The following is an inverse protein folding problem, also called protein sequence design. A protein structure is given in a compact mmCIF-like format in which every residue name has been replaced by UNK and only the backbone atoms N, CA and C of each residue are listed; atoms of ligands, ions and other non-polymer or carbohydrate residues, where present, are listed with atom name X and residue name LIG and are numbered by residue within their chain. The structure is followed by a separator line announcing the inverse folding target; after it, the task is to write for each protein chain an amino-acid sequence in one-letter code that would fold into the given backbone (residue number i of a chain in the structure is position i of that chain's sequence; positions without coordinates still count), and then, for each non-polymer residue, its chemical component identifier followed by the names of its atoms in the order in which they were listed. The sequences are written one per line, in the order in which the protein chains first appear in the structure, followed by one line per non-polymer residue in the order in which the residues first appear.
data_IF_468843709507
#
_entry.id   IF_468843709507
#
_cell.length_a   1.000
_cell.length_b   1.000
_cell.length_c   1.000
_cell.angle_alpha   90.00
_cell.angle_beta   90.00
_cell.angle_gamma   90.00
#
_symmetry.space_group_name_H-M   'P 1'
#
loop_
_entity.id
_entity.type
_entity.pdbx_description
1 polymer ?
#
# COMPACT_ATOMS: atom_id res chain seq x y z
N UNK A 1 7.64 7.29 -29.84
CA UNK A 1 8.13 7.38 -28.46
C UNK A 1 8.24 6.68 -27.59
N UNK A 2 8.93 6.07 -26.92
CA UNK A 2 9.20 4.86 -25.84
C UNK A 2 8.89 5.68 -24.49
N UNK A 3 7.46 5.10 -24.16
CA UNK A 3 7.06 5.87 -22.61
C UNK A 3 7.79 5.07 -21.75
N UNK A 4 8.40 5.40 -20.30
CA UNK A 4 8.55 4.64 -19.69
C UNK A 4 6.93 4.20 -18.85
N UNK A 5 7.17 2.66 -18.44
CA UNK A 5 5.97 2.23 -17.56
C UNK A 5 6.04 1.94 -16.17
N UNK A 6 7.67 2.33 -15.74
CA UNK A 6 7.86 1.87 -13.72
C UNK A 6 9.38 2.47 -14.21
N UNK A 7 10.18 2.21 -13.30
CA UNK A 7 11.87 2.91 -13.41
C UNK A 7 12.52 2.42 -14.37
N UNK A 8 12.43 0.99 -14.44
CA UNK A 8 13.30 0.05 -15.29
C UNK A 8 12.75 -0.25 -16.38
N UNK A 9 11.23 -0.63 -16.73
CA UNK A 9 10.87 -0.76 -17.73
C UNK A 9 9.81 0.22 -19.01
N UNK A 10 10.20 -0.17 -20.23
CA UNK A 10 9.14 0.75 -20.89
C UNK A 10 8.14 -0.03 -21.91
N UNK A 11 7.37 0.82 -22.31
CA UNK A 11 5.46 0.12 -22.75
C UNK A 11 6.12 -1.32 -23.46
N UNK A 12 7.28 -1.43 -24.45
CA UNK A 12 7.49 -2.28 -25.02
C UNK A 12 7.37 -4.09 -24.16
N UNK A 13 7.76 -3.76 -22.89
CA UNK A 13 7.25 -5.02 -21.77
C UNK A 13 6.24 -5.17 -21.51
N UNK A 14 4.99 -4.26 -22.39
CA UNK A 14 3.75 -4.92 -22.42
C UNK A 14 3.26 -5.27 -24.04
N UNK A 15 4.34 -4.94 -24.69
CA UNK A 15 4.11 -5.93 -25.91
C UNK A 15 3.83 -7.29 -26.34
N UNK A 16 2.38 -7.85 -26.09
CA UNK A 16 2.32 -9.24 -25.99
C UNK A 16 2.88 -9.74 -24.58
N UNK A 17 2.57 -9.20 -23.29
CA UNK A 17 3.24 -9.64 -22.37
C UNK A 17 2.66 -10.79 -21.79
N UNK A 18 3.86 -12.17 -21.12
CA UNK A 18 3.28 -12.75 -20.62
C UNK A 18 3.12 -12.53 -18.79
N UNK A 19 2.77 -13.52 -17.73
CA UNK A 19 2.47 -12.97 -16.78
C UNK A 19 3.74 -12.60 -16.00
N UNK A 20 4.76 -12.90 -16.11
CA UNK A 20 6.20 -12.94 -15.42
C UNK A 20 6.51 -11.48 -15.84
N UNK A 21 6.10 -10.87 -16.76
CA UNK A 21 6.55 -9.75 -17.57
C UNK A 21 5.60 -8.59 -16.53
N UNK A 22 4.34 -8.84 -16.04
CA UNK A 22 3.60 -8.20 -15.43
C UNK A 22 3.69 -8.18 -13.84
N UNK A 23 4.24 -9.48 -13.69
CA UNK A 23 4.92 -9.33 -12.25
C UNK A 23 6.16 -8.43 -11.96
N UNK A 24 6.92 -8.31 -12.99
CA UNK A 24 7.94 -7.69 -12.84
C UNK A 24 7.35 -5.96 -12.63
N UNK A 25 6.92 -5.68 -13.64
CA UNK A 25 6.02 -4.50 -14.13
C UNK A 25 5.57 -4.11 -12.66
N UNK A 26 4.57 -4.55 -11.75
CA UNK A 26 4.01 -4.56 -10.83
C UNK A 26 5.38 -4.52 -9.55
N UNK A 27 6.23 -5.19 -9.41
CA UNK A 27 7.38 -5.13 -8.71
C UNK A 27 8.30 -4.22 -8.46
N UNK A 28 8.50 -3.87 -10.28
CA UNK A 28 9.23 -2.56 -9.80
C UNK A 28 8.77 -1.07 -10.18
N UNK A 29 7.14 -1.02 -9.97
CA UNK A 29 6.15 0.05 -9.97
C UNK A 29 6.07 0.11 -8.20
N UNK A 30 5.92 -0.74 -7.38
CA UNK A 30 5.68 -0.90 -6.33
C UNK A 30 7.06 -0.24 -5.54
N UNK A 31 8.10 -1.03 -5.90
CA UNK A 31 9.20 -1.07 -5.13
C UNK A 31 9.52 0.34 -5.34
N UNK A 32 9.77 1.34 -5.98
CA UNK A 32 10.28 2.44 -6.93
C UNK A 32 9.34 3.66 -6.92
N UNK A 33 8.18 3.36 -7.06
CA UNK A 33 7.27 4.40 -6.47
C UNK A 33 6.67 4.68 -5.74
N UNK A 34 6.90 3.17 -4.99
CA UNK A 34 6.05 3.60 -3.23
C UNK A 34 7.12 3.28 -2.03
N UNK A 35 7.69 2.51 -2.43
CA UNK A 35 8.68 1.78 -1.15
C UNK A 35 9.56 2.36 -1.08
N UNK A 36 10.55 2.46 -2.10
CA UNK A 36 11.77 3.32 -1.92
C UNK A 36 12.12 4.82 -1.50
N UNK A 37 11.10 5.74 -2.35
CA UNK A 37 10.79 6.73 -2.00
C UNK A 37 10.42 7.07 -0.33
N UNK A 38 9.81 6.65 0.03
CA UNK A 38 8.75 6.33 1.13
C UNK A 38 10.34 5.93 1.90
N UNK A 39 11.29 5.60 1.98
CA UNK A 39 12.31 5.09 2.80
C UNK A 39 13.19 6.39 2.76
N UNK A 40 13.56 6.35 1.37
CA UNK A 40 14.58 7.82 1.45
C UNK A 40 13.76 9.05 2.21
N UNK A 41 12.82 9.51 2.10
CA UNK A 41 12.24 10.42 2.79
C UNK A 41 12.15 10.78 4.18
N UNK A 42 11.82 9.43 4.70
CA UNK A 42 11.65 8.57 6.01
C UNK A 42 12.70 8.91 6.53
N UNK A 43 14.20 9.27 6.25
CA UNK A 43 15.35 9.50 6.37
C UNK A 43 15.97 11.08 6.54
N UNK A 44 15.09 11.43 6.31
CA UNK A 44 15.38 13.68 5.97
C UNK A 44 14.66 13.67 7.86
N UNK A 45 15.13 14.75 8.03
CA UNK A 45 14.27 15.64 9.54
C UNK A 45 12.98 15.98 8.89
N UNK A 46 11.77 15.57 9.48
CA UNK A 46 10.42 15.99 9.25
C UNK A 46 9.79 14.79 8.09
N UNK A 47 10.70 14.10 7.57
CA UNK A 47 10.16 13.34 6.75
C UNK A 47 9.56 12.43 6.67
N UNK A 48 9.41 11.80 8.55
CA UNK A 48 8.51 10.41 8.47
C UNK A 48 7.03 10.15 8.24
N UNK A 49 6.28 11.68 8.14
CA UNK A 49 5.21 11.77 7.99
C UNK A 49 4.25 11.55 7.05
N UNK A 50 5.16 12.43 5.64
CA UNK A 50 5.44 12.62 4.25
C UNK A 50 5.51 10.86 3.48
N UNK A 51 6.55 10.53 4.19
CA UNK A 51 7.00 8.72 4.03
C UNK A 51 6.22 8.44 4.18
N UNK A 52 5.49 7.73 5.00
CA UNK A 52 4.11 7.38 5.76
C UNK A 52 2.79 7.23 4.57
N UNK A 53 2.60 8.88 4.40
CA UNK A 53 1.06 9.25 3.12
C UNK A 53 2.15 8.56 2.18
N UNK A 54 3.01 8.64 1.53
CA UNK A 54 3.20 7.32 0.22
C UNK A 54 3.09 5.84 0.71
N UNK A 55 3.38 5.29 1.90
CA UNK A 55 2.83 4.25 1.91
C UNK A 55 1.24 3.81 2.02
N UNK A 56 0.46 4.87 2.52
CA UNK A 56 -0.64 4.33 2.14
C UNK A 56 -1.30 4.03 1.42
N UNK A 57 -0.63 4.04 0.21
CA UNK A 57 -0.92 4.61 -1.22
C UNK A 57 -0.95 2.34 -1.77
N UNK A 58 -0.34 1.88 -0.58
CA UNK A 58 0.01 0.39 -0.85
C UNK A 58 -1.30 -0.43 -0.75
N UNK A 59 -1.79 -0.19 0.55
CA UNK A 59 -3.02 -1.35 1.18
C UNK A 59 -4.24 -1.47 -0.15
N UNK A 60 -5.13 -0.33 -0.18
CA UNK A 60 -5.82 -1.00 -0.86
C UNK A 60 -5.34 -1.27 -2.30
N UNK A 61 -4.64 -1.15 -2.95
CA UNK A 61 -3.99 -1.76 -4.21
C UNK A 61 -3.78 -3.04 -4.18
N UNK A 62 -3.04 -3.47 -3.10
CA UNK A 62 -2.10 -4.83 -2.50
C UNK A 62 -3.50 -5.61 -2.24
N UNK A 63 -4.41 -5.28 -1.78
CA UNK A 63 -5.63 -5.99 -1.75
C UNK A 63 -6.29 -6.36 -2.92
N UNK A 64 -6.48 -5.26 -3.77
CA UNK A 64 -7.14 -5.44 -5.29
C UNK A 64 -6.22 -6.26 -5.74
N UNK A 65 -5.32 -6.70 -5.76
CA UNK A 65 -4.23 -7.06 -6.57
C UNK A 65 -4.67 -9.11 -5.75
N UNK A 66 -4.40 -9.03 -5.26
CA UNK A 66 -4.43 -9.93 -4.58
C UNK A 66 -5.92 -11.09 -4.38
N UNK A 67 -7.37 -9.91 -4.93
CA UNK A 67 -8.13 -10.67 -4.91
C UNK A 67 -8.81 -10.21 -6.49
N UNK A 68 -7.91 -9.99 -7.05
CA UNK A 68 -8.42 -9.80 -8.47
C UNK A 68 -9.48 -8.74 -8.94
N UNK A 69 -9.65 -7.75 -8.06
CA UNK A 69 -10.94 -7.01 -7.78
C UNK A 69 -10.60 -5.82 -7.61
N UNK A 70 -11.49 -4.98 -8.23
CA UNK A 70 -12.02 -3.61 -8.22
C UNK A 70 -12.16 -2.86 -6.64
N UNK A 71 -11.66 -1.85 -6.03
CA UNK A 71 -11.74 -1.66 -5.24
C UNK A 71 -13.20 -0.57 -5.42
N UNK A 72 -13.20 -0.02 -6.36
CA UNK A 72 -14.35 0.91 -6.16
C UNK A 72 -15.52 0.84 -5.72
N UNK A 73 -16.29 1.78 -5.10
CA UNK A 73 -17.05 1.90 -4.12
C UNK A 73 -16.74 1.05 -2.81
N UNK A 74 -15.75 0.19 -3.06
CA UNK A 74 -15.39 -0.06 -1.71
C UNK A 74 -13.91 -0.11 -0.99
N UNK A 75 -13.47 1.34 -1.36
CA UNK A 75 -12.07 1.54 -1.03
C UNK A 75 -11.70 1.12 0.67
N UNK A 76 -12.64 1.69 1.65
CA UNK A 76 -12.49 1.64 2.85
C UNK A 76 -12.45 -0.28 3.37
N UNK A 77 -13.20 -0.62 3.14
CA UNK A 77 -13.14 -2.12 3.29
C UNK A 77 -11.52 -2.56 2.90
N UNK A 78 -11.52 -2.41 1.42
CA UNK A 78 -10.34 -3.04 0.80
C UNK A 78 -8.58 -2.35 1.47
N UNK A 79 -9.01 -1.09 1.30
CA UNK A 79 -7.77 -0.52 2.60
C UNK A 79 -7.79 -1.22 3.75
N UNK A 80 -8.42 -1.62 4.82
CA UNK A 80 -8.43 -2.54 6.27
C UNK A 80 -7.82 -3.25 5.90
N UNK A 81 -9.03 -3.94 5.20
CA UNK A 81 -8.22 -5.60 4.58
C UNK A 81 -6.67 -5.42 4.43
N UNK A 82 -6.02 -4.74 3.13
CA UNK A 82 -4.59 -4.51 3.35
C UNK A 82 -3.96 -4.27 4.16
N UNK A 83 -4.34 -3.59 4.85
CA UNK A 83 -3.41 -2.99 6.28
C UNK A 83 -3.39 -4.30 7.32
N UNK A 84 -4.19 -4.79 7.06
CA UNK A 84 -4.54 -5.91 8.19
C UNK A 84 -3.42 -7.46 7.82
N UNK A 85 -3.84 -7.45 6.11
CA UNK A 85 -2.99 -8.41 5.45
C UNK A 85 -1.11 -7.81 5.59
N UNK A 86 -0.76 -7.14 5.35
CA UNK A 86 0.43 -6.02 5.76
C UNK A 86 1.19 -6.63 7.25
N UNK A 87 0.11 -6.08 7.98
CA UNK A 87 1.07 -6.37 9.70
C UNK A 87 0.19 -7.40 10.65
N UNK A 88 -0.19 -8.44 9.83
CA UNK A 88 -0.74 -9.81 9.95
C UNK A 88 0.78 -10.52 11.21
N UNK A 89 1.88 -10.15 10.41
CA UNK A 89 3.19 -10.22 10.94
C UNK A 89 3.66 -9.56 13.10
N UNK A 90 3.18 -8.70 12.58
CA UNK A 90 3.29 -7.92 13.87
C UNK A 90 3.04 -8.47 15.16
N UNK A 91 2.13 -9.78 14.71
CA UNK A 91 1.72 -10.28 16.47
C UNK A 91 0.30 -9.75 17.31
N UNK A 92 -0.09 -8.36 16.74
CA UNK A 92 -1.07 -7.76 17.10
C UNK A 92 -1.89 -9.27 16.73
N UNK A 93 -2.85 -9.35 17.63
CA UNK A 93 -4.46 -9.87 17.33
C UNK A 93 -5.24 -9.51 15.91
N UNK A 94 -6.00 -10.42 15.34
CA UNK A 94 -6.31 -9.13 14.05
C UNK A 94 -7.35 -8.78 14.17
N UNK A 95 -8.10 -8.87 15.02
CA UNK A 95 -9.65 -7.59 14.88
C UNK A 95 -8.86 -6.44 15.44
N UNK A 96 -7.67 -6.12 16.24
CA UNK A 96 -7.15 -5.05 16.51
C UNK A 96 -6.43 -4.40 15.45
N UNK A 97 -5.94 -5.26 14.34
CA UNK A 97 -5.50 -4.65 13.00
C UNK A 97 -6.94 -3.86 12.39
N UNK A 98 -7.93 -4.79 12.25
CA UNK A 98 -8.95 -4.11 11.50
C UNK A 98 -9.40 -2.85 12.18
N UNK A 99 -9.55 -3.17 13.47
CA UNK A 99 -9.91 -1.22 14.20
C UNK A 99 -8.58 -0.21 13.97
N UNK A 100 -7.92 -0.38 14.24
CA UNK A 100 -6.07 0.35 13.73
C UNK A 100 -6.60 0.53 12.22
N UNK A 101 -6.92 -0.39 11.56
CA UNK A 101 -6.78 -0.12 9.78
C UNK A 101 -8.20 1.06 9.45
N UNK A 102 -9.25 0.96 10.19
CA UNK A 102 -10.23 1.85 10.42
C UNK A 102 -10.03 3.41 10.84
N UNK A 103 -8.95 3.53 11.77
CA UNK A 103 -8.78 4.84 12.32
C UNK A 103 -7.72 4.99 11.20
N UNK A 104 -6.85 4.53 10.62
CA UNK A 104 -5.86 4.55 9.49
C UNK A 104 -6.38 5.05 8.55
N UNK A 105 -7.77 4.80 7.86
CA UNK A 105 -7.91 5.26 6.93
C UNK A 105 -8.77 6.41 7.02
N UNK A 106 -9.45 6.64 8.07
CA UNK A 106 -10.17 8.44 8.18
C UNK A 106 -9.34 8.94 8.90
N UNK A 107 -8.27 9.20 9.58
CA UNK A 107 -7.67 9.65 10.41
C UNK A 107 -6.56 9.97 9.65
N UNK A 108 -5.39 9.30 9.28
CA UNK A 108 -4.24 9.23 8.22
C UNK A 108 -4.99 9.45 6.52
N UNK A 109 -5.35 8.56 6.21
CA UNK A 109 -5.64 8.21 4.53
C UNK A 109 -6.56 9.62 4.13
N UNK A 110 -8.16 9.60 4.61
CA UNK A 110 -8.95 10.49 4.05
C UNK A 110 -8.53 11.90 4.57
N UNK A 111 -7.93 11.96 6.19
CA UNK A 111 -7.88 12.96 7.09
C UNK A 111 -6.41 14.24 6.18
N UNK A 112 -5.10 13.33 5.62
CA UNK A 112 -4.29 13.66 5.16
C UNK A 112 -4.66 14.19 3.73
N UNK A 113 -5.16 13.44 2.38
CA UNK A 113 -5.81 13.53 1.69
C UNK A 113 -6.52 14.70 1.26
N UNK A 114 -7.40 14.68 2.23
CA UNK A 114 -8.55 15.71 2.37
C UNK A 114 -8.12 17.32 3.29
N UNK A 115 -7.40 16.87 4.14
CA UNK A 115 -7.56 18.28 5.00
C UNK A 115 -6.09 18.58 4.75
N UNK A 116 -5.23 18.13 4.54
CA UNK A 116 -3.62 18.29 4.79
C UNK A 116 -3.31 17.86 5.84
N UNK A 117 -3.76 16.95 6.84
CA UNK A 117 -2.94 16.56 8.39
C UNK A 117 -3.49 15.48 8.69
N UNK A 118 -2.71 15.16 9.35
CA UNK A 118 -3.22 13.21 10.40
C UNK A 118 -4.13 13.66 11.51
N UNK A 119 -5.10 13.30 11.83
CA UNK A 119 -6.64 14.02 12.33
C UNK A 119 -5.71 13.03 13.99
N UNK A 120 -6.48 13.29 15.29
CA UNK A 120 -5.80 13.18 16.47
C UNK A 120 -5.60 12.04 17.44
N UNK A 121 -5.94 11.23 16.22
CA UNK A 121 -5.30 9.76 16.50
C UNK A 121 -3.85 9.13 16.26
N UNK A 122 -3.60 9.70 15.33
CA UNK A 122 -2.09 9.60 14.94
C UNK A 122 -0.95 10.22 14.91
N UNK A 123 0.00 9.59 15.63
CA UNK A 123 1.47 10.20 16.06
C UNK A 123 2.47 9.45 15.42
N UNK A 124 3.36 10.10 15.11
CA UNK A 124 4.96 9.39 14.85
C UNK A 124 6.02 9.70 15.93
N UNK A 125 6.82 8.59 15.53
CA UNK A 125 7.62 8.48 17.23
C UNK A 125 9.01 7.30 16.48
N UNK A 126 10.29 7.73 16.60
CA UNK A 126 11.27 6.81 16.42
C UNK A 126 11.41 5.72 17.67
N UNK A 127 11.06 3.91 17.06
CA UNK A 127 11.05 2.86 17.92
C UNK A 127 11.36 1.38 16.96
N UNK A 128 10.90 0.81 18.23
CA UNK A 128 11.88 -0.24 17.52
C UNK A 128 10.20 -1.38 17.14
N UNK A 129 9.72 -0.48 17.00
CA UNK A 129 7.65 -1.58 16.66
C UNK A 129 7.69 -0.65 15.45
N UNK A 130 6.58 -1.47 14.13
CA UNK A 130 6.38 -0.72 13.25
C UNK A 130 4.77 0.39 13.51
N UNK A 131 4.30 -0.23 14.62
CA UNK A 131 3.12 0.38 14.71
C UNK A 131 2.92 -0.01 16.44
N UNK A 132 2.67 1.13 16.73
CA UNK A 132 1.96 1.05 18.59
C UNK A 132 0.60 1.50 19.06
N UNK A 133 0.10 0.77 19.02
CA UNK A 133 -1.80 0.82 19.31
C UNK A 133 -2.06 1.11 20.72
N UNK A 134 -2.52 2.14 21.29
CA UNK A 134 -2.62 2.55 22.91
C UNK A 134 -4.13 2.66 22.73
N UNK A 135 -4.43 1.95 24.17
CA UNK A 135 -5.62 1.83 25.10
C UNK A 135 -5.74 2.23 26.10
N UNK A 136 -7.16 2.32 26.87
CA UNK A 136 -7.20 3.08 28.32
C UNK A 136 -6.85 1.39 29.07
N UNK A 137 -7.19 2.24 30.14
CA UNK A 137 -6.51 1.55 31.71
C UNK A 137 -7.73 1.73 32.28
N UNK A 138 -8.51 0.07 32.42
CA UNK A 138 -9.62 0.04 33.93
C UNK A 138 -8.87 -0.75 35.04
N UNK A 139 -9.02 -0.71 36.14
CA UNK A 139 -8.31 -0.92 36.92
C UNK A 139 -6.85 -1.49 36.69
N UNK A 140 -6.24 -0.74 36.73
CA UNK A 140 -4.73 -1.38 36.48
C UNK A 140 -4.75 -1.79 35.16
N UNK A 141 -5.47 -2.31 34.82
CA UNK A 141 -5.38 -3.65 33.46
C UNK A 141 -6.01 -2.43 32.35
N UNK A 142 -5.15 -3.19 31.26
CA UNK A 142 -5.31 -2.52 29.61
C UNK A 142 -7.12 -2.74 29.02
N UNK A 143 -7.78 -2.08 29.24
CA UNK A 143 -9.22 -2.61 28.90
C UNK A 143 -9.21 -3.06 27.32
N UNK A 144 -9.08 -4.23 26.72
CA UNK A 144 -8.92 -4.56 24.96
C UNK A 144 -10.11 -3.92 24.79
N UNK A 145 -11.52 -4.37 25.00
CA UNK A 145 -12.52 -3.55 24.21
C UNK A 145 -12.70 -1.96 24.04
N UNK A 146 -11.78 -1.61 24.98
CA UNK A 146 -11.85 0.04 24.82
C UNK A 146 -11.38 0.58 23.68
N UNK A 147 -12.03 2.22 23.49
CA UNK A 147 -11.77 2.90 21.81
C UNK A 147 -9.71 2.70 22.29
N UNK A 148 -9.43 2.94 21.00
CA UNK A 148 -8.22 2.94 20.74
C UNK A 148 -8.02 4.26 21.23
N UNK A 149 -6.64 4.57 22.18
CA UNK A 149 -7.00 6.28 22.66
C UNK A 149 -5.41 7.00 21.40
N UNK A 150 -4.59 6.16 20.55
CA UNK A 150 -3.65 6.52 20.22
C UNK A 150 -3.18 5.81 19.15
N UNK A 151 -2.78 5.69 18.00
CA UNK A 151 -1.67 4.89 16.82
C UNK A 151 -0.44 5.56 16.31
N UNK A 152 1.13 5.31 17.43
CA UNK A 152 2.06 5.93 16.82
C UNK A 152 2.66 4.83 15.86
N UNK A 153 3.28 5.55 14.94
CA UNK A 153 3.39 5.30 13.80
C UNK A 153 5.66 5.30 13.75
N UNK A 154 5.80 4.54 13.12
CA UNK A 154 7.41 4.46 12.47
C UNK A 154 7.45 4.36 11.40
N UNK A 155 7.62 5.28 10.68
CA UNK A 155 7.73 5.37 9.02
C UNK A 155 8.29 4.29 8.50
N UNK A 156 9.46 4.17 8.49
CA UNK A 156 10.68 3.43 8.22
C UNK A 156 10.68 2.06 8.48
N UNK A 157 10.09 1.65 9.76
CA UNK A 157 9.62 0.15 9.84
C UNK A 157 8.37 -0.07 9.33
N UNK A 158 7.50 0.70 8.87
CA UNK A 158 6.10 0.41 8.54
C UNK A 158 6.52 0.06 6.86
N UNK A 159 7.43 1.14 6.22
CA UNK A 159 8.31 0.81 4.88
C UNK A 159 8.24 -0.66 4.67
N UNK A 160 9.48 -1.19 6.04
CA UNK A 160 9.64 -2.24 5.86
C UNK A 160 8.87 -3.24 5.81
N UNK A 161 8.20 -3.51 6.67
CA UNK A 161 6.77 -4.39 6.69
C UNK A 161 6.08 -4.28 5.27
N UNK A 162 5.82 -3.21 4.63
CA UNK A 162 5.26 -3.55 3.43
C UNK A 162 5.92 -3.77 2.05
N UNK A 163 7.85 -3.61 2.26
CA UNK A 163 8.46 -4.48 1.57
C UNK A 163 8.54 -5.81 1.98
N UNK A 164 8.72 -6.14 2.47
CA UNK A 164 8.80 -7.53 3.33
C UNK A 164 6.74 -8.37 2.78
N UNK A 165 5.95 -7.71 2.99
CA UNK A 165 4.67 -8.10 2.42
C UNK A 165 4.93 -8.51 0.34
N UNK A 166 4.97 -7.03 0.04
CA UNK A 166 5.03 -7.27 -1.27
C UNK A 166 5.97 -8.22 -1.18
N UNK A 167 7.37 -8.85 -1.23
CA UNK A 167 8.65 -9.51 -1.63
C UNK A 167 7.92 -11.27 -1.40
N UNK A 168 7.32 -11.05 -0.37
CA UNK A 168 6.02 -12.40 0.37
C UNK A 168 5.13 -12.52 -1.38
N UNK A 169 4.39 -11.33 -1.50
CA UNK A 169 3.54 -11.22 -2.32
C UNK A 169 3.90 -11.95 -4.06
N UNK A 170 4.90 -11.19 -4.61
CA UNK A 170 5.82 -11.33 -5.57
C UNK A 170 6.38 -12.90 -5.77
N UNK A 171 6.82 -13.45 -4.46
CA UNK A 171 7.54 -14.48 -4.63
C UNK A 171 6.43 -15.65 -4.37
N UNK A 172 5.37 -15.72 -4.22
CA UNK A 172 4.03 -16.39 -3.98
C UNK A 172 3.71 -16.17 -5.47
N UNK A 173 3.46 -15.29 -6.32
CA UNK A 173 3.13 -15.06 -7.55
C UNK A 173 3.81 -15.70 -8.60
N UNK A 174 5.27 -15.26 -8.35
CA UNK A 174 6.42 -16.25 -9.37
C UNK A 174 6.30 -18.10 -9.31
N UNK A 175 5.53 -18.15 -8.22
CA UNK A 175 5.67 -20.28 -8.22
C UNK A 175 4.64 -20.35 -9.40
N UNK A 176 4.94 -21.11 -10.35
CA UNK A 176 4.40 -21.86 -10.91
C UNK A 176 3.24 -22.51 -10.63
N UNK A 177 3.07 -23.09 -9.69
CA UNK A 177 2.24 -24.07 -8.77
C UNK A 177 0.59 -23.03 -8.59
N UNK A 178 0.92 -21.74 -8.83
CA UNK A 178 -0.45 -20.87 -8.28
C UNK A 178 -0.93 -20.07 -9.46
N UNK A 179 -1.56 -21.00 -10.17
CA UNK A 179 -1.64 -20.83 -11.51
C UNK A 179 -3.13 -19.90 -11.42
N UNK A 180 -3.87 -20.67 -10.56
CA UNK A 180 -5.39 -19.56 -10.75
C UNK A 180 -4.70 -18.18 -9.77
N UNK A 181 -3.90 -18.02 -9.09
CA UNK A 181 -3.45 -16.52 -8.53
C UNK A 181 -2.78 -16.17 -9.29
N UNK A 182 -1.94 -16.43 -10.18
CA UNK A 182 -0.81 -15.97 -11.11
C UNK A 182 -2.54 -15.52 -12.53
N UNK A 183 -3.68 -16.35 -12.91
CA UNK A 183 -4.43 -15.82 -13.51
C UNK A 183 -5.13 -14.59 -12.70
N UNK A 184 -5.49 -14.74 -11.86
CA UNK A 184 -6.17 -13.82 -11.38
C UNK A 184 -5.80 -12.27 -11.45
N UNK A 185 -4.00 -12.49 -11.11
CA UNK A 185 -3.17 -11.08 -11.20
C UNK A 185 -2.89 -10.41 -12.12
N UNK A 186 -3.02 -11.55 -13.29
CA UNK A 186 -3.30 -11.38 -14.74
C UNK A 186 -4.70 -10.54 -15.31
N UNK A 187 -5.30 -11.09 -14.95
CA UNK A 187 -7.20 -10.46 -15.46
C UNK A 187 -7.20 -9.11 -14.90
N UNK A 188 -6.42 -8.95 -13.57
CA UNK A 188 -6.69 -7.53 -12.80
C UNK A 188 -6.29 -6.77 -13.79
N UNK A 189 -4.25 -7.15 -13.71
CA UNK A 189 -3.35 -6.00 -14.26
C UNK A 189 -3.84 -5.58 -15.39
N UNK A 190 -3.95 -6.41 -16.15
CA UNK A 190 -4.53 -6.50 -17.69
C UNK A 190 -5.64 -5.04 -17.71
N UNK A 191 -7.10 -5.40 -16.97
CA UNK A 191 -7.94 -4.64 -17.00
C UNK A 191 -7.90 -3.11 -16.43
N UNK A 192 -6.59 -2.93 -15.60
CA UNK A 192 -5.91 -1.51 -14.84
C UNK A 192 -5.07 -0.40 -15.91
N UNK A 193 -4.51 -1.45 -17.45
CA UNK A 193 -3.54 -0.98 -18.03
C UNK A 193 -4.01 -0.62 -19.72
N UNK A 194 -5.33 -1.12 -19.70
CA UNK A 194 -6.09 -0.77 -21.04
C UNK A 194 -5.25 -1.03 -22.25
N UNK A 195 -4.11 -1.98 -22.42
CA UNK A 195 -3.15 -2.02 -22.97
C UNK A 195 -3.70 -2.25 -24.53
N UNK A 196 -5.00 -3.15 -24.71
CA UNK A 196 -5.50 -3.78 -25.70
C UNK A 196 -5.71 -2.03 -26.70
N UNK A 197 -6.33 -1.29 -25.76
CA UNK A 197 -6.80 0.01 -26.83
C UNK A 197 -5.32 1.03 -26.79
N UNK A 198 -5.27 1.66 -28.46
CA UNK A 198 -3.46 2.16 -28.85
C UNK A 198 -4.27 3.37 -28.17
N UNK A 199 -4.06 3.67 -27.06
CA UNK A 199 -4.58 5.22 -26.08
C UNK A 199 -3.85 6.60 -27.04
N UNK A 200 -4.78 7.11 -27.03
CA UNK A 200 -5.19 8.69 -27.77
C UNK A 200 -4.11 9.51 -26.80
N UNK A 201 -2.47 9.26 -27.05
CA UNK A 201 -1.62 10.33 -26.63
C UNK A 201 -1.65 11.58 -27.26
N UNK A 202 -2.58 12.46 -27.07
CA UNK A 202 -2.89 13.72 -27.58
C UNK A 202 -2.48 14.94 -26.86
N UNK A 203 -1.18 14.93 -26.78
CA UNK A 203 -0.53 15.88 -26.00
C UNK A 203 -1.08 17.53 -26.39
N UNK A 204 -1.81 18.07 -25.65
CA UNK A 204 -2.71 19.59 -25.40
C UNK A 204 -1.08 20.24 -25.28
N UNK A 205 -0.60 20.72 -26.30
CA UNK A 205 0.40 21.86 -26.04
C UNK A 205 -0.13 23.26 -25.59
N UNK A 206 0.25 23.76 -24.64
CA UNK A 206 -0.49 25.08 -23.66
C UNK A 206 0.50 26.46 -24.79
N UNK A 207 -0.62 27.16 -25.51
CA UNK A 207 -0.35 28.10 -26.00
C UNK A 207 0.05 29.08 -25.47
N UNK A 208 1.62 29.44 -25.33
CA UNK A 208 2.29 30.20 -24.39
C UNK A 208 1.29 32.07 -24.49
#
# INVERSE_FOLDING_TARGET
MSSFISPHFYSEKLDSPNVDDLIDVYEDRIQHWIVEPAKLIANTEHGGPAAFCILLTYFESAWSFAQGKSSHRNSKEYFINGFADVFKASGYPEYFLYRTGEIIYVDARCGFFHDGLFRGKIFFAEMNKDIVITLPKRDGRLDLDGEIQSIIIEPKRCADAIERHLQTTIRELRKASNDEQRKVFFDFFKSRCDWDSPGPMVAIQPVR
#
